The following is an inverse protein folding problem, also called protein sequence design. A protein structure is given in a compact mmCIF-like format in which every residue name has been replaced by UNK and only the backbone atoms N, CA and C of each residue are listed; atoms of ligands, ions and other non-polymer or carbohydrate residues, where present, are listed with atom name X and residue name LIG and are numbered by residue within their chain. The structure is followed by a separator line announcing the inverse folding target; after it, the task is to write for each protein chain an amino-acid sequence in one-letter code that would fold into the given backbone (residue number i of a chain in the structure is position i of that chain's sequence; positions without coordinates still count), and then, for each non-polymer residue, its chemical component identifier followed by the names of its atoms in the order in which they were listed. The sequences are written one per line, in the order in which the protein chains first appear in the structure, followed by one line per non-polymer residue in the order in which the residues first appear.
data_IF_416142304729
#
_entry.id   IF_416142304729
#
_cell.length_a   1.000
_cell.length_b   1.000
_cell.length_c   1.000
_cell.angle_alpha   90.00
_cell.angle_beta   90.00
_cell.angle_gamma   90.00
#
_symmetry.space_group_name_H-M   'P 1'
#
loop_
_entity.id
_entity.type
_entity.pdbx_description
1 polymer ?
#
# COMPACT_ATOMS: atom_id res chain seq x y z
N UNK A 1 6.52 4.94 -9.59
CA UNK A 1 6.80 3.37 -10.25
C UNK A 1 7.20 2.53 -9.15
N UNK A 2 7.73 1.55 -9.89
CA UNK A 2 7.97 0.37 -9.11
C UNK A 2 9.43 0.87 -8.00
N UNK A 3 10.34 2.14 -8.04
CA UNK A 3 10.94 2.69 -7.60
C UNK A 3 10.86 3.60 -6.79
N UNK A 4 10.00 4.44 -6.83
CA UNK A 4 9.85 5.48 -5.57
C UNK A 4 8.35 5.96 -5.67
N UNK A 5 7.72 5.51 -5.43
CA UNK A 5 5.74 6.50 -4.80
C UNK A 5 5.13 5.69 -3.67
N UNK A 6 4.27 6.27 -3.27
CA UNK A 6 3.18 5.35 -2.24
C UNK A 6 2.95 4.04 -2.86
N UNK A 7 2.38 4.61 -4.22
CA UNK A 7 1.31 3.16 -4.89
C UNK A 7 2.91 2.15 -5.17
N UNK A 8 3.58 2.47 -5.74
CA UNK A 8 5.02 1.35 -5.57
C UNK A 8 5.23 0.80 -4.57
N UNK A 9 5.47 1.43 -3.61
CA UNK A 9 5.38 0.72 -2.25
C UNK A 9 4.94 -0.14 -2.16
N UNK A 10 3.45 0.10 -1.95
CA UNK A 10 2.40 -1.11 -1.07
C UNK A 10 2.78 -1.98 -2.55
N UNK A 11 2.75 -1.89 -3.64
CA UNK A 11 2.66 -2.81 -5.07
C UNK A 11 3.76 -3.76 -4.37
N UNK A 12 5.35 -3.12 -4.05
CA UNK A 12 6.30 -4.24 -3.63
C UNK A 12 6.51 -4.70 -2.12
N UNK A 13 5.50 -4.11 -1.48
CA UNK A 13 5.23 -4.95 0.03
C UNK A 13 4.21 -5.87 0.03
N UNK A 14 3.40 -6.03 -1.40
CA UNK A 14 1.96 -6.78 -1.38
C UNK A 14 2.82 -8.05 -2.29
N UNK A 15 3.75 -7.91 -2.83
CA UNK A 15 4.32 -8.77 -3.94
C UNK A 15 5.59 -9.10 -3.34
N UNK A 16 6.02 -8.77 -2.08
CA UNK A 16 7.38 -9.41 -1.57
C UNK A 16 6.41 -10.25 -0.20
N UNK A 17 4.87 -10.27 -0.07
CA UNK A 17 4.46 -10.99 0.98
C UNK A 17 3.81 -11.91 0.54
N UNK A 18 3.41 -11.84 -1.11
CA UNK A 18 2.63 -13.08 -1.77
C UNK A 18 3.68 -14.23 -1.83
N UNK A 19 5.00 -13.72 -1.80
CA UNK A 19 6.40 -14.79 -1.96
C UNK A 19 6.53 -15.29 -0.15
N UNK A 20 5.73 -14.60 0.76
CA UNK A 20 6.27 -15.21 1.90
C UNK A 20 7.44 -14.50 2.60
N UNK A 21 7.67 -13.33 1.89
CA UNK A 21 9.53 -12.49 1.84
C UNK A 21 8.42 -10.98 3.29
N UNK A 22 9.60 -11.40 3.93
CA UNK A 22 9.30 -9.88 5.21
C UNK A 22 10.70 -8.95 5.41
N UNK A 23 10.01 -8.27 6.03
CA UNK A 23 11.44 -7.29 6.47
C UNK A 23 11.46 -7.60 8.12
N UNK A 24 10.50 -8.58 8.83
CA UNK A 24 11.22 -8.30 10.45
C UNK A 24 10.71 -9.76 10.38
N UNK A 25 11.00 -10.39 11.69
CA UNK A 25 10.55 -11.44 12.35
C UNK A 25 9.13 -10.87 13.18
N UNK A 26 8.18 -12.41 13.76
CA UNK A 26 7.14 -12.06 14.61
C UNK A 26 7.34 -11.42 15.81
N UNK A 27 8.31 -10.87 16.64
CA UNK A 27 8.96 -10.20 17.64
C UNK A 27 9.30 -8.78 17.23
N UNK A 28 9.53 -8.51 15.68
CA UNK A 28 9.90 -7.05 15.35
C UNK A 28 11.64 -7.05 16.01
N UNK A 29 12.46 -7.73 16.14
CA UNK A 29 13.51 -7.70 16.82
C UNK A 29 14.80 -7.71 15.37
N UNK A 30 14.03 -8.96 14.91
CA UNK A 30 14.87 -9.10 14.10
C UNK A 30 14.57 -8.81 12.93
N UNK A 31 15.75 -8.43 11.89
CA UNK A 31 15.49 -8.35 10.32
C UNK A 31 15.45 -9.53 9.58
N UNK A 32 14.89 -9.78 8.67
CA UNK A 32 14.22 -11.38 7.83
C UNK A 32 14.28 -11.18 6.43
N UNK A 33 14.92 -9.79 5.93
CA UNK A 33 14.73 -9.30 4.64
C UNK A 33 16.02 -10.09 3.59
N UNK A 34 16.76 -10.58 3.87
CA UNK A 34 17.70 -11.46 3.26
C UNK A 34 17.21 -12.70 3.26
N UNK A 35 16.22 -13.11 2.16
CA UNK A 35 16.38 -14.59 1.95
C UNK A 35 16.39 -15.19 0.67
N UNK A 36 15.85 -16.45 0.38
CA UNK A 36 15.54 -17.16 -0.83
C UNK A 36 14.24 -16.27 -1.61
N UNK A 37 12.88 -16.49 -0.90
CA UNK A 37 11.72 -15.91 -0.93
C UNK A 37 11.62 -14.19 -1.06
N UNK A 38 12.40 -13.52 -0.49
CA UNK A 38 12.47 -12.02 -1.26
C UNK A 38 13.69 -12.25 -2.42
N UNK A 39 14.45 -12.52 -2.64
CA UNK A 39 15.43 -12.75 -4.08
C UNK A 39 14.63 -13.10 -5.18
N UNK A 40 13.61 -14.04 -4.94
CA UNK A 40 12.41 -14.37 -6.06
C UNK A 40 11.62 -13.60 -6.44
N UNK A 41 10.95 -13.02 -5.49
CA UNK A 41 9.71 -12.07 -5.62
C UNK A 41 10.46 -10.92 -5.72
N UNK A 42 11.60 -10.45 -5.35
CA UNK A 42 12.31 -9.24 -6.38
C UNK A 42 12.45 -9.46 -7.74
N UNK A 43 13.25 -10.54 -8.12
CA UNK A 43 13.29 -11.22 -9.22
C UNK A 43 11.94 -10.80 -10.74
N UNK A 44 10.89 -11.74 -9.75
CA UNK A 44 9.92 -11.63 -10.54
C UNK A 44 9.33 -9.97 -10.80
N UNK A 45 9.35 -9.15 -9.77
CA UNK A 45 8.67 -7.82 -9.90
C UNK A 45 9.42 -7.15 -10.41
N UNK A 46 10.59 -7.46 -10.63
CA UNK A 46 11.60 -6.25 -11.70
C UNK A 46 11.53 -6.63 -12.75
N UNK A 47 11.49 -8.10 -13.37
CA UNK A 47 11.29 -8.54 -14.58
C UNK A 47 10.44 -8.11 -15.38
N UNK A 48 9.18 -7.28 -15.01
CA UNK A 48 8.14 -6.61 -15.40
C UNK A 48 8.52 -5.40 -16.12
N UNK A 49 9.81 -4.49 -15.59
CA UNK A 49 9.99 -3.50 -15.90
C UNK A 49 11.42 -4.20 -17.04
N UNK A 50 11.65 -5.43 -16.76
CA UNK A 50 13.88 -5.45 -17.38
C UNK A 50 13.28 -6.32 -18.54
N UNK A 51 12.32 -7.19 -18.63
CA UNK A 51 12.41 -7.90 -19.54
C UNK A 51 11.44 -7.71 -20.63
N UNK A 52 12.00 -7.91 -22.07
CA UNK A 52 11.79 -7.11 -23.51
C UNK A 52 10.03 -7.59 -23.95
N UNK A 53 10.05 -8.70 -23.14
CA UNK A 53 8.37 -9.98 -23.20
C UNK A 53 7.38 -8.89 -22.82
N UNK A 54 7.77 -7.92 -21.75
CA UNK A 54 6.37 -7.19 -20.99
C UNK A 54 6.59 -5.75 -21.67
N UNK A 55 7.88 -5.06 -22.28
CA UNK A 55 7.63 -4.09 -22.94
C UNK A 55 6.49 -3.21 -23.43
N UNK A 56 6.01 -4.24 -24.49
CA UNK A 56 4.65 -4.21 -25.17
C UNK A 56 3.28 -3.60 -24.24
N UNK A 57 3.57 -3.79 -23.24
CA UNK A 57 2.44 -3.57 -21.73
C UNK A 57 2.68 -2.25 -21.18
N UNK A 58 3.69 -2.08 -20.92
CA UNK A 58 4.58 -0.92 -20.37
C UNK A 58 4.54 0.59 -21.02
N UNK A 59 3.66 1.43 -20.37
CA UNK A 59 3.33 2.35 -21.16
C UNK A 59 5.06 3.12 -20.82
N UNK A 60 5.36 4.41 -22.10
CA UNK A 60 6.32 4.95 -22.52
C UNK A 60 6.94 5.82 -20.76
N UNK A 61 8.55 5.88 -20.86
CA UNK A 61 9.20 6.47 -19.82
C UNK A 61 8.51 5.72 -18.48
N UNK A 62 7.82 4.79 -18.02
CA UNK A 62 7.13 4.21 -16.63
C UNK A 62 8.19 4.26 -16.01
N UNK A 63 9.82 4.09 -15.90
CA UNK A 63 10.61 3.96 -14.67
C UNK A 63 11.10 5.68 -13.98
N UNK A 64 10.58 6.69 -14.78
CA UNK A 64 10.49 8.26 -14.46
C UNK A 64 9.52 8.34 -13.91
N UNK A 65 8.58 7.54 -13.62
CA UNK A 65 6.84 8.22 -13.24
C UNK A 65 7.26 8.95 -12.02
N UNK A 66 6.00 9.92 -11.17
CA UNK A 66 5.68 9.94 -9.81
C UNK A 66 4.76 9.10 -9.40
N UNK A 67 4.40 9.44 -7.94
CA UNK A 67 2.89 9.43 -7.71
C UNK A 67 1.85 9.60 -8.11
N UNK A 68 1.84 10.60 -9.25
CA UNK A 68 0.35 11.03 -9.94
C UNK A 68 0.53 10.47 -11.33
N UNK A 69 1.67 10.19 -11.46
CA UNK A 69 1.69 9.72 -13.51
C UNK A 69 0.64 8.86 -13.74
N UNK A 70 0.67 7.79 -12.36
CA UNK A 70 -0.24 6.58 -13.21
C UNK A 70 -1.68 7.01 -12.91
N UNK A 71 -2.24 8.51 -12.14
CA UNK A 71 -3.29 8.92 -11.81
C UNK A 71 -3.85 9.64 -13.61
N UNK A 72 -2.69 10.57 -14.14
CA UNK A 72 -2.29 11.12 -15.16
C UNK A 72 -3.16 10.21 -16.71
N UNK A 73 -2.48 9.18 -16.56
CA UNK A 73 -2.09 8.42 -17.49
C UNK A 73 -3.95 6.89 -17.71
N UNK A 74 -4.33 6.90 -16.48
CA UNK A 74 -5.34 6.66 -16.22
C UNK A 74 -6.20 7.22 -16.83
N UNK A 75 -6.66 8.40 -16.60
CA UNK A 75 -7.26 9.31 -16.56
C UNK A 75 -7.45 10.23 -18.17
N UNK A 76 -6.31 9.98 -18.89
CA UNK A 76 -6.32 9.99 -20.14
C UNK A 76 -6.58 8.59 -21.35
N UNK A 77 -6.92 7.68 -20.65
CA UNK A 77 -7.41 6.17 -21.40
C UNK A 77 -6.25 5.45 -21.93
N UNK A 78 -4.99 5.93 -21.35
CA UNK A 78 -3.65 4.92 -21.85
C UNK A 78 -2.98 3.52 -20.76
N UNK A 79 -3.82 3.72 -19.76
CA UNK A 79 -4.08 2.68 -18.86
C UNK A 79 -5.25 1.70 -18.88
N UNK A 80 -5.16 0.14 -19.12
CA UNK A 80 -6.28 -1.01 -19.12
C UNK A 80 -6.23 -0.75 -17.11
N UNK A 81 -5.18 -0.87 -16.50
CA UNK A 81 -4.77 -1.82 -15.34
C UNK A 81 -4.00 -0.70 -14.73
N UNK A 82 -4.40 -0.57 -13.30
CA UNK A 82 -3.24 0.52 -12.66
C UNK A 82 -3.66 -0.22 -10.80
N UNK A 83 -2.24 -0.16 -10.27
CA UNK A 83 -2.29 -0.17 -8.61
C UNK A 83 -2.52 0.67 -7.86
N UNK A 84 -3.39 1.80 -7.54
CA UNK A 84 -3.61 2.75 -6.99
C UNK A 84 -4.61 2.59 -5.93
N UNK A 85 -4.77 3.86 -4.94
CA UNK A 85 -5.92 4.00 -3.57
C UNK A 85 -7.09 4.06 -5.08
N UNK A 86 -8.29 4.55 -4.07
CA UNK A 86 -9.59 5.10 -5.05
C UNK A 86 -9.55 6.14 -5.77
N UNK A 87 -8.25 6.78 -5.78
CA UNK A 87 -8.13 8.48 -6.28
C UNK A 87 -8.40 8.52 -7.36
N UNK A 88 -8.35 7.78 -8.72
CA UNK A 88 -8.15 7.58 -9.99
C UNK A 88 -9.61 7.74 -10.49
N UNK A 89 -10.47 6.70 -9.36
CA UNK A 89 -11.87 6.33 -9.56
C UNK A 89 -12.73 7.79 -9.13
N UNK A 90 -12.29 7.85 -8.26
CA UNK A 90 -12.59 9.48 -7.53
C UNK A 90 -13.24 10.37 -8.39
N UNK A 91 -11.46 10.91 -8.39
CA UNK A 91 -11.18 12.01 -9.84
C UNK A 91 -11.98 11.65 -10.57
N UNK A 92 -12.31 10.46 -11.16
CA UNK A 92 -12.86 10.53 -12.74
C UNK A 92 -14.55 10.78 -12.45
N UNK A 93 -15.23 10.52 -11.34
CA UNK A 93 -16.34 10.86 -11.01
C UNK A 93 -16.62 12.31 -10.69
N UNK A 94 -15.48 12.83 -10.18
CA UNK A 94 -15.76 14.37 -9.68
C UNK A 94 -15.30 15.54 -10.97
N UNK A 95 -14.63 14.95 -11.66
CA UNK A 95 -14.66 15.47 -13.16
C UNK A 95 -15.63 15.03 -14.44
N UNK A 96 -16.60 14.00 -14.07
CA UNK A 96 -17.24 13.21 -15.29
C UNK A 96 -16.50 12.89 -16.26
N UNK A 97 -15.61 12.47 -16.03
CA UNK A 97 -14.65 11.86 -16.84
C UNK A 97 -14.92 10.45 -17.81
N UNK A 98 -15.25 10.06 -19.10
CA UNK A 98 -15.99 9.02 -19.35
C UNK A 98 -15.51 7.52 -18.76
N UNK A 99 -14.11 7.49 -18.53
CA UNK A 99 -13.34 6.65 -17.63
C UNK A 99 -13.96 5.76 -16.67
N UNK A 100 -14.93 6.94 -15.94
CA UNK A 100 -15.91 6.48 -14.49
C UNK A 100 -16.50 5.08 -14.71
N UNK A 101 -17.35 5.25 -16.17
CA UNK A 101 -17.59 3.90 -16.55
C UNK A 101 -17.68 3.27 -16.70
N UNK A 102 -16.73 2.75 -17.25
CA UNK A 102 -15.75 1.69 -17.39
C UNK A 102 -14.36 1.29 -16.56
N UNK A 103 -14.27 1.85 -15.24
CA UNK A 103 -13.64 1.25 -14.02
C UNK A 103 -14.21 0.47 -12.89
N UNK A 104 -13.74 0.02 -12.90
CA UNK A 104 -14.09 -1.33 -11.75
C UNK A 104 -12.68 -1.64 -10.91
N UNK A 105 -13.08 -2.06 -9.28
CA UNK A 105 -12.27 -2.83 -8.36
C UNK A 105 -11.79 -3.94 -8.73
N UNK A 106 -10.53 -4.60 -8.63
CA UNK A 106 -9.90 -5.39 -8.68
C UNK A 106 -9.24 -5.95 -7.58
N UNK A 107 -9.76 -6.83 -6.69
CA UNK A 107 -9.18 -7.49 -5.43
C UNK A 107 -7.98 -7.56 -5.83
N UNK A 108 -6.76 -7.33 -5.58
CA UNK A 108 -5.08 -7.61 -5.90
C UNK A 108 -4.99 -8.81 -5.25
N UNK A 109 -4.25 -9.37 -6.31
CA UNK A 109 -4.37 -11.26 -6.34
C UNK A 109 -2.86 -11.17 -5.32
N UNK A 110 -2.73 -12.45 -4.59
CA UNK A 110 -1.35 -13.35 -4.25
C UNK A 110 -0.50 -13.27 -4.78
N UNK A 111 0.40 -14.28 -4.05
CA UNK A 111 1.39 -14.68 -4.95
C UNK A 111 2.00 -16.38 -4.60
N UNK A 112 2.35 -16.83 -5.08
CA UNK A 112 2.95 -17.99 -4.98
C UNK A 112 2.89 -19.17 -3.49
N UNK A 113 2.95 -18.05 -2.25
CA UNK A 113 3.29 -18.35 -0.97
C UNK A 113 1.62 -18.55 -0.36
N UNK A 114 1.23 -16.72 -0.59
CA UNK A 114 -0.07 -16.38 0.14
C UNK A 114 -0.93 -16.10 -0.99
N UNK A 115 -1.68 -16.92 -1.36
CA UNK A 115 -2.28 -17.17 -2.90
C UNK A 115 -3.80 -15.95 -2.47
N UNK A 116 -3.95 -15.20 -1.33
CA UNK A 116 -4.82 -14.63 -0.62
C UNK A 116 -4.39 -13.45 0.18
N UNK A 117 -4.76 -12.05 -0.19
CA UNK A 117 -3.92 -11.05 0.83
C UNK A 117 -4.77 -9.62 0.41
N UNK A 118 -5.69 -9.53 1.78
CA UNK A 118 -6.92 -8.62 1.38
C UNK A 118 -6.63 -7.57 2.51
N UNK A 119 -5.72 -6.59 2.14
CA UNK A 119 -5.70 -5.30 3.09
C UNK A 119 -6.11 -4.05 2.25
N UNK A 120 -7.10 -3.15 3.11
CA UNK A 120 -6.80 -1.75 2.65
C UNK A 120 -5.60 -1.13 3.07
N UNK A 121 -5.50 -0.08 2.86
CA UNK A 121 -5.11 1.56 2.98
C UNK A 121 -6.06 1.55 4.63
N UNK A 122 -5.16 2.12 5.81
CA UNK A 122 -6.74 2.69 6.61
C UNK A 122 -6.07 4.53 7.27
N UNK A 123 -6.74 4.79 7.80
CA UNK A 123 -6.34 6.65 8.28
C UNK A 123 -7.17 6.52 9.73
N UNK A 124 -6.46 7.21 10.51
CA UNK A 124 -6.89 6.88 11.41
C UNK A 124 -7.04 8.26 12.40
N UNK A 125 -8.18 8.80 12.98
CA UNK A 125 -7.93 10.12 13.84
C UNK A 125 -6.99 10.02 15.38
N UNK A 126 -5.75 10.38 15.49
CA UNK A 126 -5.35 10.43 17.04
C UNK A 126 -5.20 11.94 17.74
N UNK A 127 -5.24 11.50 18.86
CA UNK A 127 -5.36 12.72 19.93
C UNK A 127 -4.02 12.95 20.08
N UNK A 128 -3.61 13.90 20.49
CA UNK A 128 -1.69 14.36 20.94
C UNK A 128 -2.39 14.32 22.52
N UNK A 129 -1.28 13.58 23.22
CA UNK A 129 -1.58 13.71 24.77
C UNK A 129 -0.57 14.61 25.29
N UNK A 130 -1.82 15.68 26.20
CA UNK A 130 -1.40 16.69 26.72
C UNK A 130 -1.89 18.09 25.83
N UNK A 131 -2.92 18.04 24.99
CA UNK A 131 -3.51 18.66 24.26
C UNK A 131 -4.36 19.58 25.08
N UNK A 132 -3.99 21.19 24.59
CA UNK A 132 -5.23 21.95 25.43
C UNK A 132 -6.09 22.08 25.79
N UNK A 133 -7.38 20.74 24.72
CA UNK A 133 -8.32 21.17 24.95
C UNK A 133 -8.61 19.95 24.60
N UNK A 134 -8.50 18.31 25.29
CA UNK A 134 -9.31 17.09 24.73
C UNK A 134 -10.47 16.85 24.59
N UNK A 135 -10.95 17.10 25.15
CA UNK A 135 -12.68 17.06 25.13
C UNK A 135 -13.14 17.11 23.81
N UNK A 136 -12.96 18.57 23.75
CA UNK A 136 -13.40 19.08 22.06
C UNK A 136 -12.75 18.14 21.20
N UNK A 137 -11.57 18.03 21.30
CA UNK A 137 -10.98 16.82 20.11
C UNK A 137 -11.72 15.26 20.13
N UNK A 138 -11.97 15.18 21.23
CA UNK A 138 -12.72 14.01 21.63
C UNK A 138 -14.15 14.14 20.40
N UNK A 139 -14.76 15.37 20.86
CA UNK A 139 -16.22 15.15 20.83
C UNK A 139 -16.20 15.81 18.83
N UNK A 140 -15.44 16.49 17.97
CA UNK A 140 -14.71 16.59 16.60
C UNK A 140 -14.27 15.01 16.12
N UNK A 141 -14.17 14.54 16.96
CA UNK A 141 -13.67 12.69 16.05
C UNK A 141 -14.92 12.35 16.28
N UNK A 142 -15.69 11.67 17.27
CA UNK A 142 -17.10 11.28 17.39
C UNK A 142 -18.12 12.08 16.46
N UNK A 143 -18.22 13.47 16.13
CA UNK A 143 -18.87 13.90 15.30
C UNK A 143 -18.40 13.08 13.48
N UNK A 144 -17.42 13.26 13.07
CA UNK A 144 -16.80 13.01 12.31
C UNK A 144 -16.62 11.41 12.04
N UNK A 145 -16.84 10.75 13.13
CA UNK A 145 -17.02 8.97 12.51
C UNK A 145 -18.05 8.46 13.06
N UNK A 146 -19.18 8.93 13.56
CA UNK A 146 -20.41 8.58 14.27
C UNK A 146 -21.78 9.03 14.22
N UNK A 147 -21.33 10.76 13.29
CA UNK A 147 -22.25 10.93 12.72
C UNK A 147 -23.01 10.68 11.03
N UNK A 148 -23.94 10.16 11.22
CA UNK A 148 -23.82 9.35 9.31
C UNK A 148 -24.00 10.24 8.44
N UNK A 149 -25.13 11.38 9.03
CA UNK A 149 -24.85 12.51 7.62
C UNK A 149 -23.21 13.20 7.41
N UNK A 150 -22.43 13.04 8.69
CA UNK A 150 -21.06 13.85 8.22
C UNK A 150 -20.60 12.43 7.01
N UNK A 151 -20.62 11.52 7.91
CA UNK A 151 -19.93 9.93 7.07
C UNK A 151 -20.43 9.76 5.43
N UNK A 152 -21.90 10.66 5.26
CA UNK A 152 -21.85 10.10 4.16
C UNK A 152 -21.65 11.35 3.22
N UNK A 153 -21.18 12.43 4.40
CA UNK A 153 -20.61 13.55 3.44
C UNK A 153 -19.19 13.37 3.11
N UNK A 154 -18.44 12.66 3.81
CA UNK A 154 -17.07 12.09 3.66
C UNK A 154 -17.39 11.13 2.23
N UNK A 155 -17.96 10.37 2.11
CA UNK A 155 -18.18 8.95 1.01
C UNK A 155 -18.08 9.70 -0.33
N UNK A 156 -19.11 11.47 -0.18
CA UNK A 156 -19.58 11.46 -1.33
C UNK A 156 -18.96 12.52 -2.17
N UNK A 157 -17.58 12.87 -1.42
CA UNK A 157 -16.48 13.96 -1.47
C UNK A 157 -15.33 13.02 -1.64
N UNK A 158 -15.34 11.49 -1.46
CA UNK A 158 -14.29 10.70 -1.73
C UNK A 158 -14.50 9.33 -2.73
N UNK A 159 -15.05 9.18 -3.94
CA UNK A 159 -15.68 8.42 -4.23
C UNK A 159 -14.97 7.21 -4.46
N UNK A 160 -15.40 5.84 -3.52
CA UNK A 160 -14.46 4.50 -3.69
C UNK A 160 -13.10 5.21 -3.16
N UNK A 161 -13.03 6.31 -2.51
CA UNK A 161 -11.71 6.10 -2.04
C UNK A 161 -11.73 6.25 -0.37
N UNK A 162 -12.61 6.94 -0.07
CA UNK A 162 -13.25 6.82 1.42
C UNK A 162 -14.13 5.75 1.65
N UNK A 163 -13.76 4.30 2.47
CA UNK A 163 -14.73 3.21 2.26
C UNK A 163 -14.72 3.23 3.65
N UNK A 164 -16.14 2.43 4.69
CA UNK A 164 -16.34 2.36 5.68
C UNK A 164 -15.58 1.76 6.42
N UNK A 165 -15.11 2.09 7.57
CA UNK A 165 -14.58 0.91 8.91
C UNK A 165 -15.31 0.12 9.80
N UNK A 166 -16.99 0.56 9.26
CA UNK A 166 -17.41 -0.27 10.07
C UNK A 166 -18.81 -0.96 9.56
N UNK A 167 -18.77 -2.44 9.78
CA UNK A 167 -19.61 -3.34 8.77
C UNK A 167 -21.13 -2.51 8.95
N UNK A 168 -21.75 -2.32 9.58
CA UNK A 168 -22.93 -1.37 9.58
C UNK A 168 -23.05 -0.75 8.22
N UNK A 169 -22.32 0.34 8.40
CA UNK A 169 -22.05 1.43 7.40
C UNK A 169 -22.08 1.15 5.95
N UNK A 170 -22.06 0.31 5.42
CA UNK A 170 -21.82 -0.46 4.14
C UNK A 170 -23.07 -0.80 3.72
N UNK A 171 -24.40 -0.30 4.81
CA UNK A 171 -25.55 -0.36 3.84
C UNK A 171 -26.45 0.34 4.73
N UNK A 172 -25.78 0.75 6.10
CA UNK A 172 -26.66 2.47 6.58
C UNK A 172 -26.21 3.90 5.74
N UNK A 173 -25.37 3.83 5.06
CA UNK A 173 -24.74 4.81 4.30
C UNK A 173 -25.97 5.01 3.07
N UNK A 174 -26.31 6.66 2.75
CA UNK A 174 -27.25 6.31 1.58
C UNK A 174 -25.99 6.46 0.19
N UNK A 175 -24.87 6.47 0.24
CA UNK A 175 -23.95 7.16 -0.81
C UNK A 175 -22.88 5.17 -1.09
N UNK A 176 -22.48 4.83 -0.21
CA UNK A 176 -22.03 3.37 -0.26
C UNK A 176 -22.87 2.61 -1.23
N UNK A 177 -23.69 2.31 -0.96
CA UNK A 177 -24.54 0.83 -1.55
C UNK A 177 -24.84 2.08 -3.27
N UNK A 178 -24.54 3.11 -3.23
CA UNK A 178 -24.83 3.40 -5.14
C UNK A 178 -23.27 3.26 -5.61
N UNK A 179 -22.52 3.08 -5.15
CA UNK A 179 -21.44 3.34 -5.95
C UNK A 179 -20.73 1.46 -6.54
N UNK A 180 -21.08 1.39 -7.18
CA UNK A 180 -19.91 0.02 -7.13
C UNK A 180 -19.10 0.00 -7.20
N UNK A 181 -18.25 0.79 -7.40
CA UNK A 181 -16.91 0.35 -7.12
C UNK A 181 -16.63 0.27 -5.78
N UNK A 182 -17.12 1.27 -4.55
CA UNK A 182 -17.11 0.93 -3.75
C UNK A 182 -17.42 -0.50 -3.07
N UNK A 183 -18.90 -0.75 -3.40
CA UNK A 183 -19.40 -2.08 -3.22
C UNK A 183 -18.21 -3.06 -3.91
N UNK A 184 -17.44 -3.12 -5.00
CA UNK A 184 -16.44 -4.05 -4.81
C UNK A 184 -15.58 -4.44 -4.36
N UNK A 185 -15.40 -3.40 -3.33
CA UNK A 185 -13.74 -3.40 -2.43
C UNK A 185 -14.36 -3.94 -1.05
N UNK A 186 -15.77 -4.16 -0.54
CA UNK A 186 -16.76 -4.17 0.56
C UNK A 186 -15.85 -5.79 1.26
N UNK A 187 -15.36 -6.74 -0.09
CA UNK A 187 -14.96 -8.33 0.47
C UNK A 187 -13.09 -7.95 1.00
N UNK A 188 -12.55 -7.53 0.52
CA UNK A 188 -11.58 -7.11 1.12
C UNK A 188 -11.62 -6.06 2.21
N UNK A 189 -12.20 -4.92 2.43
CA UNK A 189 -12.31 -4.02 3.54
C UNK A 189 -12.42 -4.52 4.72
N UNK A 190 -13.97 -6.06 4.71
CA UNK A 190 -14.16 -6.85 5.97
C UNK A 190 -13.76 -7.89 5.42
N UNK A 191 -12.44 -8.23 5.13
CA UNK A 191 -11.52 -9.38 4.98
C UNK A 191 -11.06 -9.50 6.39
N UNK A 192 -11.22 -10.56 7.08
CA UNK A 192 -10.51 -10.97 8.45
C UNK A 192 -8.83 -11.10 8.41
N UNK A 193 -8.61 -11.10 7.23
CA UNK A 193 -7.17 -10.86 6.75
C UNK A 193 -6.69 -9.20 6.69
N UNK A 194 -7.37 -8.60 6.66
CA UNK A 194 -7.40 -7.10 6.64
C UNK A 194 -6.47 -6.50 7.64
N UNK A 195 -6.34 -6.86 8.49
CA UNK A 195 -5.25 -6.67 9.49
C UNK A 195 -4.21 -7.20 9.89
N UNK A 196 -3.11 -7.84 8.80
CA UNK A 196 -2.38 -8.14 8.11
C UNK A 196 -2.43 -7.13 7.16
N UNK A 197 -1.01 -6.13 7.89
CA UNK A 197 -0.05 -5.31 6.73
C UNK A 197 1.14 -5.85 5.96
N UNK A 198 1.20 -5.51 4.99
CA UNK A 198 2.31 -6.54 4.40
C UNK A 198 3.59 -5.87 5.05
N UNK A 199 4.20 -3.97 5.23
CA UNK A 199 4.57 -3.62 5.34
C UNK A 199 5.11 -3.48 6.54
N UNK A 200 4.45 -4.16 7.97
CA UNK A 200 5.01 -4.63 9.09
C UNK A 200 4.84 -5.70 9.61
N UNK A 201 3.91 -6.79 8.69
CA UNK A 201 3.97 -8.19 8.67
C UNK A 201 5.14 -8.96 8.78
N UNK A 202 5.19 -10.10 9.83
CA UNK A 202 4.51 -10.60 10.68
C UNK A 202 4.79 -10.37 12.20
N UNK A 203 6.05 -8.95 12.48
CA UNK A 203 6.13 -7.98 13.44
C UNK A 203 5.12 -7.53 14.26
N UNK A 204 4.81 -6.40 15.10
CA UNK A 204 4.02 -5.64 16.02
C UNK A 204 3.93 -4.34 14.43
N UNK A 205 2.91 -3.77 14.53
CA UNK A 205 2.51 -3.02 14.05
C UNK A 205 3.36 -1.60 15.05
N UNK A 206 3.67 -0.35 13.79
CA UNK A 206 4.48 0.31 14.34
C UNK A 206 5.82 0.32 15.40
N UNK A 207 6.55 -0.59 14.35
CA UNK A 207 8.15 -0.52 14.25
C UNK A 207 9.06 0.73 14.26
N UNK A 208 9.39 1.11 15.52
CA UNK A 208 10.12 2.63 14.73
C UNK A 208 11.19 2.78 13.69
N UNK A 209 12.35 1.35 14.19
CA UNK A 209 13.19 0.71 13.43
C UNK A 209 12.71 0.97 11.77
N UNK A 210 11.70 0.06 11.55
CA UNK A 210 11.03 -0.17 10.11
C UNK A 210 10.36 1.27 9.96
N UNK A 211 9.89 2.18 10.37
CA UNK A 211 9.43 3.38 9.56
C UNK A 211 10.73 4.11 9.44
N UNK A 212 11.84 4.39 10.76
CA UNK A 212 12.69 4.85 10.03
C UNK A 212 13.81 4.10 9.03
N UNK A 213 13.47 3.04 8.52
CA UNK A 213 14.05 2.52 7.27
C UNK A 213 13.25 2.57 6.27
N UNK A 214 11.97 3.01 6.46
CA UNK A 214 10.89 3.33 4.88
C UNK A 214 11.10 4.39 4.71
N UNK A 215 11.20 5.58 5.73
CA UNK A 215 11.53 7.17 5.61
C UNK A 215 13.05 7.15 4.93
N UNK A 216 14.28 6.31 5.12
CA UNK A 216 14.84 6.62 4.32
C UNK A 216 15.48 5.80 2.79
N UNK A 217 14.45 4.88 2.62
CA UNK A 217 13.99 4.59 0.53
C UNK A 217 15.19 3.53 0.86
N UNK A 218 15.00 2.85 1.83
CA UNK A 218 16.15 2.00 1.79
C UNK A 218 15.62 0.42 0.63
N UNK A 219 14.50 0.21 0.60
CA UNK A 219 14.42 0.03 -0.40
C UNK A 219 13.67 0.06 -1.72
N UNK A 220 13.99 2.04 -1.64
CA UNK A 220 13.52 2.35 -3.03
C UNK A 220 14.93 2.05 -3.76
N UNK A 221 16.18 2.61 -2.99
CA UNK A 221 17.41 2.10 -3.15
C UNK A 221 17.92 0.69 -3.68
N UNK A 222 17.23 -0.48 -3.02
CA UNK A 222 17.32 -1.64 -3.33
C UNK A 222 16.60 -1.99 -4.91
N UNK A 223 15.49 -1.07 -5.19
CA UNK A 223 15.15 -1.48 -6.85
C UNK A 223 15.97 -0.75 -7.46
N UNK A 224 16.43 0.93 -7.03
CA UNK A 224 16.76 1.18 -8.08
C UNK A 224 18.51 0.75 -8.83
N UNK A 225 18.83 0.27 -7.61
CA UNK A 225 20.15 -1.08 -7.68
C UNK A 225 20.18 -1.92 -8.73
N UNK A 226 18.98 -2.72 -8.64
CA UNK A 226 18.64 -3.95 -9.20
C UNK A 226 18.43 -3.45 -10.82
N UNK A 227 17.58 -2.09 -11.54
CA UNK A 227 17.37 -1.53 -12.35
C UNK A 227 18.66 -0.94 -13.06
N UNK A 228 19.71 -0.91 -12.59
CA UNK A 228 20.73 -0.47 -12.57
C UNK A 228 22.00 -2.12 -13.64
N UNK A 229 21.63 -2.52 -13.18
CA UNK A 229 21.89 -3.56 -13.11
C UNK A 229 22.66 -4.90 -11.95
N UNK A 230 22.45 -4.34 -10.80
CA UNK A 230 22.93 -4.93 -9.65
C UNK A 230 22.40 -6.09 -9.60
N UNK A 231 23.05 -7.56 -9.37
CA UNK A 231 22.17 -8.65 -9.69
C UNK A 231 21.03 -9.03 -8.63
N UNK A 232 20.09 -9.54 -7.94
CA UNK A 232 18.83 -9.27 -7.09
C UNK A 232 19.17 -9.79 -6.08
N UNK A 233 19.70 -10.89 -5.76
CA UNK A 233 20.64 -11.24 -4.43
C UNK A 233 21.36 -10.23 -3.76
N UNK A 234 22.54 -9.56 -4.75
CA UNK A 234 23.37 -8.73 -4.01
C UNK A 234 22.46 -7.53 -3.13
N UNK A 235 21.57 -6.94 -4.14
CA UNK A 235 20.76 -5.74 -3.41
C UNK A 235 19.64 -5.87 -2.48
N UNK A 236 18.84 -7.20 -2.85
CA UNK A 236 17.82 -7.54 -1.49
C UNK A 236 19.11 -7.80 -0.18
N UNK A 237 20.78 -8.36 0.03
CA UNK A 237 21.63 -8.45 1.01
C UNK A 237 21.88 -7.16 1.31
N UNK A 238 22.36 -5.68 0.47
CA UNK A 238 22.76 -4.63 0.61
C UNK A 238 21.11 -4.29 1.45
N UNK A 239 20.30 -3.95 0.98
CA UNK A 239 18.92 -3.86 2.07
C UNK A 239 18.86 -4.57 2.90
N UNK A 240 19.48 -5.87 3.37
CA UNK A 240 19.16 -6.04 4.60
C UNK A 240 20.39 -5.48 5.59
N UNK A 241 21.55 -5.54 5.02
CA UNK A 241 22.49 -5.08 6.02
C UNK A 241 21.99 -3.52 6.36
N UNK A 242 21.38 -2.90 5.60
CA UNK A 242 21.14 -1.18 5.99
C UNK A 242 19.72 -1.45 7.09
N UNK A 243 18.52 -2.00 7.10
CA UNK A 243 17.97 -2.13 7.84
C UNK A 243 18.61 -2.99 8.92
N UNK A 244 19.25 -3.87 9.10
CA UNK A 244 19.93 -4.23 10.65
C UNK A 244 20.89 -3.23 11.12
N UNK A 245 21.56 -2.50 9.87
CA UNK A 245 21.92 -1.16 10.70
C UNK A 245 21.50 -0.18 11.68
N UNK A 246 20.02 0.29 10.85
CA UNK A 246 18.67 1.00 11.85
C UNK A 246 17.85 0.27 12.85
N UNK A 247 18.23 -0.85 12.70
CA UNK A 247 17.39 -1.59 13.40
C UNK A 247 18.37 -1.28 15.09
N UNK A 248 19.56 -2.01 14.99
CA UNK A 248 21.23 -1.42 15.87
C UNK A 248 20.73 0.12 16.54
N UNK A 249 20.57 1.01 15.30
CA UNK A 249 20.15 2.12 16.24
C UNK A 249 19.51 2.48 17.14
N UNK A 250 18.20 1.64 16.81
CA UNK A 250 16.97 1.61 17.86
C UNK A 250 17.30 0.73 18.41
N UNK A 251 19.00 0.47 19.19
CA UNK A 251 18.70 -0.72 20.28
C UNK A 251 18.05 -1.97 20.22
N UNK A 252 17.87 -2.22 18.55
CA UNK A 252 17.27 -3.80 18.68
C UNK A 252 18.47 -4.96 17.91
N UNK A 253 18.48 -5.99 18.54
CA UNK A 253 19.60 -6.64 17.79
C UNK A 253 20.27 -6.76 16.66
N UNK A 254 19.16 -6.47 15.72
CA UNK A 254 19.31 -6.62 14.06
C UNK A 254 19.18 -7.67 13.61
N UNK A 255 19.70 -8.50 13.95
CA UNK A 255 20.08 -10.17 13.21
C UNK A 255 20.28 -11.34 14.04
N UNK A 256 19.51 -12.50 14.23
CA UNK A 256 19.88 -13.86 14.83
C UNK A 256 21.65 -13.91 14.87
N UNK A 257 21.70 -14.13 15.75
CA UNK A 257 23.28 -15.15 15.96
C UNK A 257 23.14 -16.71 15.77
#
# INVERSE_FOLDING_TARGET
TINASNDGNWFRNRVTHGWGAYIQDESGQFVTFDSPEMVDAMTWMTSIYMDDKWAPMLPPGILSWTDMSNNEAYLAGLLAYTFNGGTVYGKAILDDNPVKDDTGFHAPPGGPVHTEFNSLGHNNFMLLKGARNPDAAREAVRHFLLDLDMMDGIYANAPAFALPCYEKLWRESKYIPTNQVAMEQEPVAMSPQGDQVPQTYPGPPHNQALAAAGSAGIQNDMVADILRGTPVAEAVKTCHDRHVQIFKEFGLPGEKA
#
